data_IF_443509774425
#
_entry.id   IF_443509774425
#
_cell.length_a   1.000
_cell.length_b   1.000
_cell.length_c   1.000
_cell.angle_alpha   90.00
_cell.angle_beta   90.00
_cell.angle_gamma   90.00
#
_symmetry.space_group_name_H-M   'P 1'
#
loop_
_entity.id
_entity.type
_entity.pdbx_description
1 polymer ?
#
# COMPACT_ATOMS: atom_id res chain seq x y z
N UNK A 1 76.41 53.46 7.95
CA UNK A 1 75.93 52.42 7.51
C UNK A 1 74.80 51.40 8.34
N UNK A 2 73.53 51.36 8.24
CA UNK A 2 72.45 51.14 8.89
C UNK A 2 72.01 49.57 8.46
N UNK A 3 71.79 48.88 9.56
CA UNK A 3 71.17 47.77 9.19
C UNK A 3 69.91 47.24 8.88
N UNK A 4 69.67 46.64 7.75
CA UNK A 4 68.26 46.45 7.51
C UNK A 4 67.70 45.05 8.12
N UNK A 5 66.84 45.90 8.78
CA UNK A 5 66.01 44.20 9.78
C UNK A 5 64.92 44.02 8.85
N UNK A 6 64.93 42.78 8.44
CA UNK A 6 63.95 41.72 7.12
C UNK A 6 63.24 41.23 8.52
N UNK A 7 62.16 41.55 8.73
CA UNK A 7 60.78 41.07 9.38
C UNK A 7 60.10 39.75 8.56
N UNK A 8 60.16 38.24 8.83
CA UNK A 8 59.53 36.87 8.58
C UNK A 8 58.31 37.53 9.00
N UNK A 9 57.40 37.11 7.50
CA UNK A 9 55.94 37.24 8.23
C UNK A 9 55.74 35.47 8.09
N UNK A 10 55.27 35.16 8.89
CA UNK A 10 54.68 33.68 9.33
C UNK A 10 53.80 33.70 9.04
N UNK A 11 53.29 33.09 7.58
CA UNK A 11 51.51 32.99 7.28
C UNK A 11 51.33 31.12 8.23
N UNK A 12 50.84 31.51 9.41
CA UNK A 12 49.87 30.24 9.82
C UNK A 12 48.51 29.91 8.78
N UNK A 13 48.72 28.72 8.23
CA UNK A 13 47.82 28.33 7.47
C UNK A 13 46.66 27.36 8.39
N UNK A 14 45.99 28.22 9.16
CA UNK A 14 44.91 27.13 9.64
C UNK A 14 44.08 25.83 8.95
N UNK A 15 44.30 24.75 8.85
CA UNK A 15 44.07 23.77 8.04
C UNK A 15 42.59 23.59 8.53
N UNK A 16 41.03 23.91 8.39
CA UNK A 16 39.87 23.79 8.92
C UNK A 16 40.17 22.46 8.07
N UNK A 17 39.89 21.35 9.64
CA UNK A 17 39.15 20.01 9.07
C UNK A 17 37.69 20.21 8.65
N UNK A 18 36.95 20.61 7.47
CA UNK A 18 35.39 20.33 7.68
C UNK A 18 35.26 19.15 7.96
N UNK A 19 34.42 18.68 9.02
CA UNK A 19 33.91 17.33 9.05
C UNK A 19 32.72 17.28 8.41
N UNK A 20 32.32 16.59 7.24
CA UNK A 20 31.69 16.61 6.14
C UNK A 20 30.08 15.54 6.65
N UNK A 21 29.52 15.76 7.52
CA UNK A 21 28.37 15.29 8.10
C UNK A 21 28.21 13.98 6.86
N UNK A 22 27.85 13.52 7.14
CA UNK A 22 27.27 12.20 6.46
C UNK A 22 26.25 11.94 6.40
N UNK A 23 25.45 13.01 5.69
CA UNK A 23 23.69 12.66 5.61
C UNK A 23 23.65 11.52 5.44
N UNK A 24 23.28 10.61 6.29
CA UNK A 24 22.80 9.63 6.57
C UNK A 24 20.97 9.79 5.66
N UNK A 25 21.03 9.16 4.45
CA UNK A 25 20.04 9.26 4.09
C UNK A 25 19.20 8.03 4.31
N UNK A 26 18.04 8.56 5.21
CA UNK A 26 17.07 8.06 5.65
C UNK A 26 16.30 6.91 4.86
N UNK A 27 16.31 6.30 4.70
CA UNK A 27 15.50 5.11 3.91
C UNK A 27 14.28 5.46 3.91
N UNK A 28 13.70 6.50 3.13
CA UNK A 28 12.29 6.75 2.90
C UNK A 28 11.31 5.23 3.23
N UNK A 29 10.38 5.27 4.10
CA UNK A 29 9.87 4.80 3.81
C UNK A 29 8.85 5.36 2.70
N UNK A 30 8.82 4.37 1.50
CA UNK A 30 8.22 5.05 0.64
C UNK A 30 6.67 5.24 0.87
N UNK A 31 5.83 6.62 1.42
CA UNK A 31 4.89 6.48 1.93
C UNK A 31 4.12 6.50 0.66
N UNK A 32 3.00 5.73 0.47
CA UNK A 32 2.19 5.50 -0.75
C UNK A 32 1.57 6.88 -0.96
N UNK A 33 2.04 7.60 -2.50
CA UNK A 33 0.97 8.72 -2.54
C UNK A 33 -0.42 8.61 -3.10
N UNK A 34 -1.35 8.86 -1.62
CA UNK A 34 -2.79 8.49 -1.83
C UNK A 34 -3.68 9.45 -2.89
N UNK A 35 -4.05 9.00 -3.67
CA UNK A 35 -5.14 9.47 -5.00
C UNK A 35 -6.17 10.10 -3.89
N UNK A 36 -6.89 9.38 -2.79
CA UNK A 36 -8.11 9.67 -2.06
C UNK A 36 -7.62 10.22 -1.02
N UNK A 37 -8.65 10.20 -0.18
CA UNK A 37 -8.39 10.19 1.02
C UNK A 37 -8.69 8.58 1.83
N UNK A 38 -7.78 8.75 3.05
CA UNK A 38 -8.12 7.46 3.53
C UNK A 38 -8.72 7.03 3.74
N UNK A 39 -10.19 7.37 4.05
CA UNK A 39 -11.57 7.34 4.43
C UNK A 39 -11.37 6.97 5.73
N UNK A 40 -12.49 5.87 6.40
CA UNK A 40 -12.87 5.42 7.43
C UNK A 40 -12.25 3.98 7.70
N UNK A 41 -11.74 3.42 9.02
CA UNK A 41 -11.28 2.71 9.13
C UNK A 41 -12.08 1.20 9.01
N UNK A 42 -12.06 0.23 8.53
CA UNK A 42 -12.64 -0.79 8.18
C UNK A 42 -12.85 -1.78 9.22
N UNK A 43 -14.40 -2.83 8.91
CA UNK A 43 -14.53 -3.38 10.85
C UNK A 43 -13.54 -4.49 11.23
N UNK A 44 -13.05 -4.35 12.41
CA UNK A 44 -12.16 -5.61 12.33
C UNK A 44 -12.55 -7.19 12.13
N UNK A 45 -13.79 -7.28 12.15
CA UNK A 45 -14.30 -8.77 11.93
C UNK A 45 -14.15 -9.28 10.63
N UNK A 46 -13.77 -7.85 9.78
CA UNK A 46 -13.35 -7.67 8.01
C UNK A 46 -12.38 -8.19 7.88
N UNK A 47 -11.12 -8.17 8.13
CA UNK A 47 -10.11 -7.46 8.18
C UNK A 47 -8.92 -7.72 9.34
N UNK A 48 -8.23 -8.38 9.16
CA UNK A 48 -7.20 -8.64 9.98
C UNK A 48 -5.70 -7.45 9.48
N UNK A 49 -5.43 -6.81 10.79
CA UNK A 49 -4.79 -5.61 10.66
C UNK A 49 -5.53 -4.12 10.51
N UNK A 50 -5.25 -3.27 9.68
CA UNK A 50 -5.61 -2.24 9.44
C UNK A 50 -6.01 -1.32 8.11
N UNK A 51 -7.36 -1.82 7.80
CA UNK A 51 -7.81 -1.59 6.45
C UNK A 51 -8.51 0.04 5.96
N UNK A 52 -8.83 1.14 5.64
CA UNK A 52 -9.19 1.97 5.27
C UNK A 52 -10.12 2.15 4.48
N UNK A 53 -11.68 2.59 4.29
CA UNK A 53 -12.12 2.50 3.05
C UNK A 53 -12.95 3.82 2.71
N UNK A 54 -12.61 4.34 1.31
CA UNK A 54 -13.22 5.55 1.04
C UNK A 54 -14.00 5.60 -0.17
N UNK A 55 -15.32 5.55 -0.35
CA UNK A 55 -16.09 5.70 -0.84
C UNK A 55 -16.27 6.42 -2.02
N UNK A 56 -16.28 6.30 -3.58
CA UNK A 56 -15.96 7.18 -4.49
C UNK A 56 -17.78 7.09 -5.06
N UNK A 57 -18.40 6.03 -5.42
CA UNK A 57 -19.40 5.91 -6.32
C UNK A 57 -20.12 4.55 -5.20
N UNK A 58 -21.11 5.52 -5.11
CA UNK A 58 -22.41 4.49 -4.00
C UNK A 58 -23.26 3.90 -5.40
N UNK A 59 -23.83 2.49 -4.90
CA UNK A 59 -24.78 2.10 -5.61
C UNK A 59 -26.21 2.57 -5.70
N UNK A 60 -26.80 2.78 -6.74
CA UNK A 60 -28.17 3.43 -6.80
C UNK A 60 -28.68 3.22 -7.86
N UNK A 61 -30.22 3.70 -7.98
CA UNK A 61 -30.87 2.84 -9.50
C UNK A 61 -30.58 3.33 -10.43
N UNK A 62 -29.74 4.65 -11.21
CA UNK A 62 -29.06 4.57 -11.98
C UNK A 62 -27.77 4.01 -12.11
N UNK A 63 -27.14 3.96 -11.17
CA UNK A 63 -25.43 2.98 -11.46
C UNK A 63 -25.88 1.71 -10.41
N UNK A 64 -26.14 1.08 -10.85
CA UNK A 64 -25.99 -0.54 -9.93
C UNK A 64 -24.43 -1.11 -9.65
N UNK A 65 -23.51 -0.22 -9.30
CA UNK A 65 -21.91 -0.15 -9.35
C UNK A 65 -21.65 0.32 -8.09
N UNK A 66 -20.77 -0.27 -7.67
CA UNK A 66 -20.24 0.46 -6.46
C UNK A 66 -18.91 0.42 -6.55
N UNK A 67 -18.06 1.35 -6.00
CA UNK A 67 -16.72 2.01 -6.18
C UNK A 67 -16.14 2.75 -4.97
N UNK A 68 -15.20 2.25 -4.97
CA UNK A 68 -14.66 2.41 -3.60
C UNK A 68 -12.76 2.58 -3.84
N UNK A 69 -12.14 2.86 -2.85
CA UNK A 69 -10.90 3.15 -2.57
C UNK A 69 -10.05 2.11 -1.11
N UNK A 70 -9.75 1.27 -1.11
CA UNK A 70 -9.22 0.76 0.01
C UNK A 70 -7.66 0.72 -0.39
N UNK A 71 -7.24 1.74 1.36
CA UNK A 71 -5.79 1.29 1.93
C UNK A 71 -5.82 0.46 2.76
N UNK A 72 -4.28 -0.74 2.19
CA UNK A 72 -3.96 -1.25 3.99
C UNK A 72 -2.74 -0.99 3.95
N UNK A 73 -3.12 -0.91 5.36
CA UNK A 73 -1.15 -0.72 6.20
C UNK A 73 -0.34 -1.80 6.00
N UNK A 74 0.82 -1.84 5.52
CA UNK A 74 1.74 -3.04 5.87
C UNK A 74 1.23 -4.50 6.68
N UNK A 75 0.96 -5.60 5.81
CA UNK A 75 0.59 -6.68 7.01
C UNK A 75 -0.90 -6.96 6.99
N UNK A 76 -1.13 -5.89 6.83
CA UNK A 76 -3.07 -5.72 6.51
C UNK A 76 -3.50 -6.47 5.43
N UNK A 77 -5.00 -7.31 5.50
CA UNK A 77 -5.08 -8.01 4.53
C UNK A 77 -6.99 -8.05 5.07
N UNK A 78 -7.69 -8.58 4.30
CA UNK A 78 -9.13 -9.28 3.99
C UNK A 78 -9.55 -10.52 4.36
N UNK A 79 -10.66 -10.47 4.81
CA UNK A 79 -11.11 -11.76 5.27
C UNK A 79 -11.00 -12.20 4.06
N UNK A 80 -11.14 -13.96 3.69
CA UNK A 80 -11.79 -14.26 1.98
C UNK A 80 -13.15 -14.04 2.18
N UNK A 81 -13.50 -13.84 1.08
CA UNK A 81 -14.84 -13.35 0.78
C UNK A 81 -15.17 -13.58 -0.65
N UNK A 82 -16.58 -13.06 -0.91
CA UNK A 82 -16.98 -13.78 -2.38
C UNK A 82 -17.96 -12.52 -2.56
N UNK A 83 -18.28 -12.26 -4.18
CA UNK A 83 -18.95 -11.02 -4.67
C UNK A 83 -19.52 -12.00 -5.45
N UNK A 84 -21.26 -11.77 -5.27
CA UNK A 84 -22.17 -12.18 -6.45
C UNK A 84 -22.29 -12.10 -7.95
N UNK A 85 -21.35 -10.42 -8.49
CA UNK A 85 -21.74 -10.38 -9.05
C UNK A 85 -20.12 -9.96 -9.79
N UNK A 86 -18.94 -10.47 -8.69
CA UNK A 86 -17.76 -10.77 -9.45
C UNK A 86 -17.33 -9.05 -9.05
N UNK A 87 -15.57 -8.95 -9.01
CA UNK A 87 -15.09 -7.79 -8.57
C UNK A 87 -13.76 -7.16 -9.80
N UNK A 88 -13.70 -5.94 -9.86
CA UNK A 88 -12.21 -5.60 -10.44
C UNK A 88 -11.45 -4.94 -9.39
N UNK A 89 -10.49 -5.12 -9.02
CA UNK A 89 -9.87 -4.75 -8.48
C UNK A 89 -7.95 -3.43 -9.64
N UNK A 90 -8.12 -2.48 -9.30
CA UNK A 90 -7.01 -1.69 -9.68
C UNK A 90 -6.40 -1.18 -8.52
N UNK A 91 -5.25 -1.45 -8.72
CA UNK A 91 -4.06 -1.75 -7.97
C UNK A 91 -3.52 0.02 -8.13
N UNK A 92 -3.19 0.95 -7.35
CA UNK A 92 -3.15 2.51 -7.44
C UNK A 92 -1.71 2.40 -7.01
N UNK A 93 -1.32 1.96 -5.95
CA UNK A 93 -0.03 2.19 -5.33
C UNK A 93 0.50 1.51 -4.51
N UNK A 94 1.74 0.76 -3.97
CA UNK A 94 1.89 -0.18 -3.48
C UNK A 94 2.57 -1.53 -4.11
N UNK A 95 2.73 -2.49 -2.86
CA UNK A 95 2.75 -3.54 -3.39
C UNK A 95 1.77 -5.08 -2.30
N UNK A 96 1.16 -5.60 -2.33
CA UNK A 96 0.00 -6.93 -1.94
C UNK A 96 0.20 -7.68 -2.83
N UNK A 97 -0.74 -8.96 -1.93
CA UNK A 97 -1.40 -10.38 -2.33
C UNK A 97 -2.91 -10.44 -2.81
N UNK A 98 -2.83 -11.00 -3.77
CA UNK A 98 -4.80 -11.34 -4.28
C UNK A 98 -4.22 -13.23 -3.96
N UNK A 99 -5.10 -13.82 -3.87
CA UNK A 99 -5.93 -15.30 -3.89
C UNK A 99 -6.70 -15.24 -4.45
N UNK A 100 -7.06 -16.36 -4.77
CA UNK A 100 -8.53 -16.90 -5.02
C UNK A 100 -8.45 -18.85 -4.25
N UNK A 101 -9.00 -19.03 -4.07
CA UNK A 101 -9.41 -20.38 -3.36
C UNK A 101 -8.67 -21.34 -4.10
N UNK A 102 -7.98 -21.89 -3.52
CA UNK A 102 -7.18 -23.11 -4.48
C UNK A 102 -6.26 -23.22 -5.46
N UNK A 103 -5.74 -21.50 -5.59
CA UNK A 103 -4.92 -21.13 -6.39
C UNK A 103 -3.50 -20.53 -5.77
N UNK A 104 -2.33 -20.63 -6.03
CA UNK A 104 -1.26 -19.65 -5.59
C UNK A 104 -1.62 -18.15 -5.45
N UNK A 105 -1.04 -17.57 -4.50
CA UNK A 105 -0.92 -16.17 -4.62
C UNK A 105 -0.75 -15.41 -4.97
N UNK A 106 -0.66 -14.28 -5.76
CA UNK A 106 -0.32 -13.70 -6.60
C UNK A 106 0.00 -12.38 -6.00
N UNK A 107 1.59 -11.54 -6.34
CA UNK A 107 1.88 -10.71 -5.93
C UNK A 107 1.27 -9.51 -7.02
N UNK A 108 0.87 -8.63 -6.70
CA UNK A 108 -0.02 -7.34 -7.05
C UNK A 108 0.87 -6.05 -6.81
N UNK A 109 1.15 -5.61 -7.52
CA UNK A 109 1.45 -4.05 -7.46
C UNK A 109 1.00 -3.26 -8.36
N UNK A 110 1.36 -1.47 -8.02
CA UNK A 110 0.92 -0.57 -8.92
C UNK A 110 1.12 -0.98 -10.38
N UNK A 111 -0.69 -0.69 -10.94
CA UNK A 111 -0.68 -0.46 -11.95
C UNK A 111 -1.43 -2.31 -12.78
N UNK A 112 -1.22 -3.26 -11.69
CA UNK A 112 -2.09 -4.34 -11.86
C UNK A 112 -3.81 -4.00 -11.78
N UNK A 113 -4.55 -5.00 -12.61
CA UNK A 113 -5.87 -4.90 -12.65
C UNK A 113 -6.27 -6.08 -12.67
N UNK A 114 -6.54 -6.74 -11.33
CA UNK A 114 -7.51 -8.07 -11.12
C UNK A 114 -8.67 -8.43 -11.41
N UNK A 115 -9.47 -9.48 -11.75
CA UNK A 115 -10.73 -9.73 -12.09
C UNK A 115 -10.89 -10.71 -10.64
N UNK A 116 -11.56 -10.81 -9.80
CA UNK A 116 -12.62 -11.72 -9.12
C UNK A 116 -13.51 -12.24 -9.76
N UNK A 117 -13.72 -13.47 -10.22
CA UNK A 117 -15.25 -13.92 -10.55
C UNK A 117 -16.48 -14.11 -10.03
N UNK A 118 -17.78 -13.92 -10.50
CA UNK A 118 -18.78 -13.84 -9.83
C UNK A 118 -18.51 -15.20 -8.72
N UNK A 119 -18.82 -14.92 -7.42
CA UNK A 119 -19.14 -15.91 -6.21
C UNK A 119 -18.10 -16.82 -6.06
N UNK A 120 -16.66 -16.42 -6.83
CA UNK A 120 -15.22 -17.20 -6.46
C UNK A 120 -14.71 -16.49 -4.66
N UNK A 121 -14.67 -17.65 -4.30
CA UNK A 121 -13.73 -17.11 -3.02
C UNK A 121 -12.20 -16.48 -2.92
N UNK A 122 -11.91 -15.55 -2.28
CA UNK A 122 -10.47 -14.44 -2.35
C UNK A 122 -10.92 -13.89 -1.84
N UNK A 123 -9.42 -12.76 -1.42
CA UNK A 123 -8.67 -12.69 -0.35
C UNK A 123 -8.04 -11.50 -1.34
N UNK A 124 -7.86 -10.44 -1.13
CA UNK A 124 -6.72 -9.66 -0.91
C UNK A 124 -6.11 -8.49 0.48
N UNK A 125 -4.75 -8.39 0.20
CA UNK A 125 -4.20 -6.80 0.97
C UNK A 125 -2.66 -6.80 0.53
N UNK A 126 -2.52 -5.94 1.41
CA UNK A 126 -1.16 -5.21 1.52
C UNK A 126 -0.09 -6.38 1.88
N UNK A 127 1.28 -6.54 0.77
CA UNK A 127 2.44 -6.98 1.70
C UNK A 127 3.21 -6.91 2.98
N UNK A 128 3.63 -7.43 3.40
CA UNK A 128 4.38 -7.58 4.46
C UNK A 128 5.17 -5.80 5.35
N UNK A 129 5.81 -5.34 3.62
CA UNK A 129 6.78 -4.32 3.74
C UNK A 129 6.23 -3.39 3.60
N UNK A 130 5.17 -3.27 2.48
CA UNK A 130 4.26 -1.95 1.74
C UNK A 130 2.95 -2.46 2.18
N UNK A 131 2.84 -1.37 2.35
CA UNK A 131 0.76 -0.93 2.10
C UNK A 131 0.43 -1.19 0.64
N UNK A 132 -0.62 -1.26 0.30
CA UNK A 132 -1.54 -1.34 -0.67
C UNK A 132 -1.96 -0.61 -0.73
N UNK A 133 -2.87 0.00 -1.69
CA UNK A 133 -3.50 1.12 -2.27
C UNK A 133 -4.25 0.30 -3.47
N UNK A 134 -5.49 0.43 -3.43
CA UNK A 134 -6.52 -0.11 -4.72
C UNK A 134 -8.00 0.51 -4.77
N UNK A 135 -8.37 0.61 -5.94
CA UNK A 135 -9.50 0.80 -6.05
C UNK A 135 -10.73 -0.25 -6.58
N UNK A 136 -11.58 -0.62 -5.43
CA UNK A 136 -12.41 -1.69 -6.12
C UNK A 136 -13.82 -1.32 -6.95
N UNK A 137 -13.81 -2.26 -7.84
CA UNK A 137 -15.32 -1.76 -8.38
C UNK A 137 -16.40 -3.02 -7.86
N UNK A 138 -17.57 -3.02 -8.04
CA UNK A 138 -18.30 -4.02 -7.83
C UNK A 138 -19.50 -3.74 -8.77
N UNK A 139 -20.18 -4.53 -9.94
CA UNK A 139 -20.95 -4.21 -10.63
C UNK A 139 -21.87 -4.97 -10.05
N UNK A 140 -22.98 -4.70 -10.81
CA UNK A 140 -24.86 -5.48 -10.85
C UNK A 140 -24.86 -5.74 -9.26
N UNK A 141 -24.94 -4.60 -8.19
CA UNK A 141 -25.17 -4.93 -7.33
C UNK A 141 -26.43 -4.88 -6.51
N UNK A 142 -27.29 -5.34 -7.49
CA UNK A 142 -28.75 -5.71 -7.55
C UNK A 142 -28.57 -6.90 -7.35
N UNK A 143 -27.45 -7.66 -7.16
CA UNK A 143 -27.37 -9.35 -7.00
C UNK A 143 -26.79 -9.41 -5.48
N UNK A 144 -26.65 -8.60 -5.07
CA UNK A 144 -25.57 -8.37 -3.72
C UNK A 144 -24.16 -7.81 -3.91
N UNK A 145 -23.64 -7.24 -2.95
CA UNK A 145 -22.75 -6.57 -2.56
C UNK A 145 -21.12 -7.64 -2.57
N UNK A 146 -21.17 -8.16 -0.92
CA UNK A 146 -20.06 -8.75 -0.26
C UNK A 146 -20.50 -10.08 0.35
N UNK A 147 -19.88 -11.28 0.51
CA UNK A 147 -20.39 -12.31 1.50
C UNK A 147 -18.89 -12.52 1.71
N UNK A 148 -18.92 -12.00 3.00
CA UNK A 148 -17.57 -12.36 4.32
C UNK A 148 -17.39 -13.83 4.74
N UNK A 149 -16.28 -14.37 4.99
CA UNK A 149 -16.02 -15.57 5.46
C UNK A 149 -15.10 -15.27 6.24
N UNK A 150 -14.35 -16.40 6.94
CA UNK A 150 -13.20 -16.54 7.62
C UNK A 150 -12.42 -16.01 7.51
N UNK A 151 -11.59 -15.47 7.97
CA UNK A 151 -10.22 -14.72 8.74
C UNK A 151 -9.44 -15.33 7.73
N UNK A 152 -7.71 -14.78 6.52
CA UNK A 152 -7.64 -15.78 6.31
C UNK A 152 -5.98 -15.56 7.49
N UNK A 153 -5.50 -17.24 7.57
CA UNK A 153 -4.55 -17.22 8.39
C UNK A 153 -3.29 -16.78 8.39
N UNK A 154 -1.88 -16.73 8.93
CA UNK A 154 -1.07 -16.58 8.96
C UNK A 154 -0.20 -17.24 8.23
N UNK A 155 -0.31 -18.78 7.99
CA UNK A 155 0.09 -19.86 6.93
C UNK A 155 -0.36 -19.89 5.51
N UNK A 156 -1.69 -19.23 5.15
CA UNK A 156 -2.23 -18.72 4.30
C UNK A 156 -1.61 -17.43 3.24
N UNK A 157 -1.16 -16.76 4.63
CA UNK A 157 -1.05 -15.27 4.48
C UNK A 157 0.21 -15.24 3.43
N UNK A 158 1.13 -16.08 4.54
CA UNK A 158 2.80 -16.55 4.03
C UNK A 158 2.96 -17.01 3.54
N UNK A 159 2.20 -18.36 2.43
CA UNK A 159 2.03 -19.43 1.61
C UNK A 159 2.87 -18.96 0.36
N UNK A 160 3.82 -19.17 0.13
CA UNK A 160 4.43 -19.15 -1.50
C UNK A 160 4.51 -20.61 -2.18
N UNK A 161 3.23 -21.05 -2.83
CA UNK A 161 4.00 -21.96 -3.86
C UNK A 161 4.84 -21.89 -4.81
#
# INVERSE_FOLDING_TARGET
>A
MKPILISALTFIVFLTLGCREQSSSKIGTDELQAIFPKGELGPAENFTGRAWNFGLVSNDTTYTTLVGNVYFEPGARSNWHTHPAGQILVITDGVGYHQIEGQARQTIKKGDVVKCPPNVMHWHGASHESGLQQLYIIPNTEKGIVQWMHPVSEEEYNYTK
#
